data_IF_105929952175
#
_entry.id   IF_105929952175
#
_cell.length_a   1.000
_cell.length_b   1.000
_cell.length_c   1.000
_cell.angle_alpha   90.00
_cell.angle_beta   90.00
_cell.angle_gamma   90.00
#
_symmetry.space_group_name_H-M   'P 1'
#
loop_
_entity.id
_entity.type
_entity.pdbx_description
1 polymer ?
#
# COMPACT_ATOMS: atom_id res chain seq x y z
N UNK A 1 -44.69 -9.03 -36.72
CA UNK A 1 -46.07 -8.30 -36.86
C UNK A 1 -46.20 -7.46 -36.22
N UNK A 2 -46.17 -6.36 -36.06
CA UNK A 2 -46.29 -5.17 -35.90
C UNK A 2 -47.37 -4.82 -35.01
N UNK A 3 -47.91 -4.94 -33.50
CA UNK A 3 -49.03 -3.81 -33.06
C UNK A 3 -48.10 -2.89 -32.21
N UNK A 4 -48.58 -1.49 -32.68
CA UNK A 4 -48.48 -0.76 -31.89
C UNK A 4 -49.52 0.04 -30.84
N UNK A 5 -49.43 0.29 -29.70
CA UNK A 5 -50.40 0.94 -28.25
C UNK A 5 -48.99 1.70 -27.97
N UNK A 6 -49.60 2.97 -27.35
CA UNK A 6 -49.24 3.78 -27.01
C UNK A 6 -48.78 3.74 -25.60
N UNK A 7 -47.56 3.86 -24.88
CA UNK A 7 -46.78 3.95 -23.86
C UNK A 7 -45.38 3.59 -23.75
N UNK A 8 -45.02 4.07 -22.78
CA UNK A 8 -43.24 4.41 -23.35
C UNK A 8 -42.38 2.95 -22.80
N UNK A 9 -41.83 2.20 -23.63
CA UNK A 9 -41.24 1.01 -23.46
C UNK A 9 -40.27 1.05 -22.35
N UNK A 10 -40.76 0.36 -21.22
CA UNK A 10 -39.84 0.09 -20.27
C UNK A 10 -38.99 -0.86 -21.00
N UNK A 11 -37.92 -1.01 -21.38
CA UNK A 11 -37.13 -2.01 -21.15
C UNK A 11 -37.03 -2.99 -20.02
N UNK A 12 -37.00 -4.19 -19.41
CA UNK A 12 -36.98 -5.16 -18.72
C UNK A 12 -35.17 -4.78 -18.67
N UNK A 13 -34.40 -4.63 -17.66
CA UNK A 13 -33.32 -4.96 -17.37
C UNK A 13 -32.98 -6.14 -17.13
N UNK A 14 -31.61 -6.61 -18.64
CA UNK A 14 -31.37 -7.60 -18.92
C UNK A 14 -31.21 -8.72 -17.35
N UNK A 15 -31.42 -9.77 -17.50
CA UNK A 15 -31.28 -10.53 -16.02
C UNK A 15 -29.96 -10.64 -15.05
N UNK A 16 -28.82 -10.46 -15.69
CA UNK A 16 -27.47 -10.10 -14.95
C UNK A 16 -27.14 -9.03 -14.51
N UNK A 17 -28.44 -8.05 -14.79
CA UNK A 17 -28.33 -7.36 -13.34
C UNK A 17 -29.42 -7.44 -12.23
N UNK A 18 -29.82 -8.86 -11.89
CA UNK A 18 -30.20 -9.11 -10.96
C UNK A 18 -29.19 -9.71 -9.99
N UNK A 19 -28.10 -10.58 -10.54
CA UNK A 19 -27.02 -11.66 -10.10
C UNK A 19 -26.01 -10.51 -9.23
N UNK A 20 -25.84 -8.85 -9.42
CA UNK A 20 -24.61 -8.37 -9.14
C UNK A 20 -25.14 -7.65 -8.28
N UNK A 21 -26.21 -8.24 -7.75
CA UNK A 21 -27.46 -7.52 -6.55
C UNK A 21 -26.73 -8.11 -5.45
N UNK A 22 -25.43 -8.33 -4.67
CA UNK A 22 -24.54 -8.43 -3.42
C UNK A 22 -24.70 -7.34 -2.18
N UNK A 23 -25.03 -6.36 -2.78
CA UNK A 23 -25.21 -4.99 -2.55
C UNK A 23 -26.64 -4.76 -2.36
N UNK A 24 -26.88 -4.37 -0.52
CA UNK A 24 -28.30 -3.82 -0.42
C UNK A 24 -28.65 -2.70 -1.15
N UNK A 25 -29.90 -2.55 -1.72
CA UNK A 25 -30.42 -1.53 -2.71
C UNK A 25 -30.08 0.15 -2.28
N UNK A 26 -29.88 -0.21 -0.71
CA UNK A 26 -29.95 1.25 -0.11
C UNK A 26 -28.55 1.32 0.48
N UNK A 27 -27.44 0.86 0.09
CA UNK A 27 -26.34 1.19 0.26
C UNK A 27 -25.68 2.71 0.33
N UNK A 28 -26.40 3.98 1.33
CA UNK A 28 -25.81 4.85 0.82
C UNK A 28 -24.72 5.39 1.05
N UNK A 29 -24.08 5.58 -0.50
CA UNK A 29 -22.49 5.54 -0.47
C UNK A 29 -22.76 6.83 0.01
N UNK A 30 -23.05 8.04 0.36
CA UNK A 30 -23.42 8.77 1.51
C UNK A 30 -22.92 8.43 3.15
N UNK A 31 -23.65 7.44 3.31
CA UNK A 31 -23.45 6.97 4.64
C UNK A 31 -22.21 6.03 4.95
N UNK A 32 -21.95 5.77 4.15
CA UNK A 32 -20.05 5.03 3.94
C UNK A 32 -18.64 5.63 4.16
N UNK A 33 -19.36 7.05 2.98
CA UNK A 33 -18.28 7.72 3.46
C UNK A 33 -18.93 8.54 4.39
N UNK A 34 -19.44 9.04 4.94
CA UNK A 34 -19.55 9.96 6.61
C UNK A 34 -19.00 9.00 7.70
N UNK A 35 -19.25 7.62 7.83
CA UNK A 35 -18.68 6.33 8.65
C UNK A 35 -17.74 6.51 8.53
N UNK A 36 -16.28 6.44 7.50
CA UNK A 36 -15.27 6.72 7.47
C UNK A 36 -14.84 7.47 7.72
N UNK A 37 -15.60 9.19 7.43
CA UNK A 37 -14.76 10.21 8.00
C UNK A 37 -15.03 10.47 9.91
N UNK A 38 -15.46 9.50 10.13
CA UNK A 38 -16.06 10.11 11.77
C UNK A 38 -15.21 9.51 12.15
N UNK A 39 -14.76 7.50 11.57
CA UNK A 39 -13.84 6.56 12.11
C UNK A 39 -12.58 7.10 12.26
N UNK A 40 -12.15 8.04 11.14
CA UNK A 40 -10.86 9.27 11.45
C UNK A 40 -10.56 10.09 12.37
N UNK A 41 -11.76 10.52 12.91
CA UNK A 41 -12.01 12.00 14.01
C UNK A 41 -11.69 11.44 15.44
N UNK A 42 -11.78 10.07 15.60
CA UNK A 42 -11.61 9.21 16.89
C UNK A 42 -10.17 8.56 17.32
N UNK A 43 -9.29 8.95 16.22
CA UNK A 43 -8.02 8.13 16.08
C UNK A 43 -6.81 8.71 17.10
N UNK A 44 -5.93 8.46 18.01
CA UNK A 44 -5.41 9.17 18.70
C UNK A 44 -4.01 9.54 16.97
N UNK A 45 -3.79 10.98 17.71
CA UNK A 45 -2.36 11.80 16.65
C UNK A 45 -1.36 11.60 16.94
N UNK A 46 -1.10 10.80 18.56
CA UNK A 46 0.22 10.53 18.82
C UNK A 46 0.17 9.84 19.88
N UNK A 47 1.81 9.29 20.07
CA UNK A 47 1.65 7.77 21.09
C UNK A 47 0.98 8.66 22.18
N UNK A 48 0.96 10.10 22.87
CA UNK A 48 0.34 9.96 23.87
C UNK A 48 -0.81 10.38 24.11
N UNK A 49 -1.94 10.19 23.02
CA UNK A 49 -3.34 10.57 23.32
C UNK A 49 -3.32 8.87 23.13
N UNK A 50 -2.58 8.05 22.42
CA UNK A 50 -2.88 6.40 22.12
C UNK A 50 -3.12 5.74 23.59
N UNK A 51 -1.20 6.07 24.27
CA UNK A 51 -1.10 5.24 25.77
C UNK A 51 -1.96 6.27 26.74
N UNK A 52 -2.66 6.75 26.66
CA UNK A 52 -4.02 7.84 27.36
C UNK A 52 -5.41 7.47 27.22
N UNK A 53 -5.77 6.76 25.97
CA UNK A 53 -7.03 6.17 25.50
C UNK A 53 -7.84 4.84 26.68
N UNK A 54 -8.52 4.43 26.52
CA UNK A 54 -8.77 3.45 26.97
C UNK A 54 -8.59 2.09 26.10
N UNK A 55 -7.91 2.46 25.01
CA UNK A 55 -7.90 1.38 23.90
C UNK A 55 -6.08 1.36 23.89
N UNK A 56 -5.64 2.02 25.30
CA UNK A 56 -3.73 1.45 25.15
C UNK A 56 -3.25 0.33 24.67
N UNK A 57 -3.78 -0.40 25.72
CA UNK A 57 -3.45 -1.60 25.24
C UNK A 57 -3.30 -2.35 23.80
N UNK A 58 -4.57 -2.00 23.25
CA UNK A 58 -4.80 -3.07 21.93
C UNK A 58 -3.44 -1.52 21.23
N UNK A 59 -3.41 -0.44 21.18
CA UNK A 59 -2.74 0.44 20.52
C UNK A 59 -0.85 0.07 20.59
N UNK A 60 -1.10 -0.08 22.14
CA UNK A 60 0.57 -0.85 22.52
C UNK A 60 0.83 -2.38 21.86
N UNK A 61 -0.12 -2.87 21.99
CA UNK A 61 0.37 -4.45 20.77
C UNK A 61 0.07 -4.00 19.06
N UNK A 62 -0.58 -2.96 19.09
CA UNK A 62 -0.38 -2.36 17.56
C UNK A 62 1.08 -1.93 17.33
N UNK A 63 1.50 -1.22 18.22
CA UNK A 63 2.77 -0.55 17.87
C UNK A 63 4.10 -1.63 18.05
N UNK A 64 3.65 -2.33 19.01
CA UNK A 64 4.91 -4.17 18.87
C UNK A 64 4.69 -4.44 17.54
N UNK A 65 3.70 -4.75 17.48
CA UNK A 65 4.02 -5.71 15.97
C UNK A 65 4.54 -4.92 14.72
N UNK A 66 4.51 -3.49 14.84
CA UNK A 66 5.44 -2.54 13.41
C UNK A 66 6.61 -2.47 13.92
N UNK A 67 6.81 -2.59 15.05
CA UNK A 67 8.73 -2.57 15.78
C UNK A 67 8.75 -4.16 15.22
N UNK A 68 8.47 -5.49 15.75
CA UNK A 68 8.80 -6.66 14.98
C UNK A 68 8.74 -7.02 13.79
N UNK A 69 7.77 -6.14 13.13
CA UNK A 69 7.88 -6.38 10.93
C UNK A 69 8.82 -5.40 10.72
N UNK A 70 9.37 -4.23 11.13
CA UNK A 70 11.06 -3.40 11.00
C UNK A 70 11.66 -3.76 11.57
N UNK A 71 11.91 -4.73 12.18
CA UNK A 71 13.21 -5.80 12.62
C UNK A 71 13.18 -6.84 12.12
N UNK A 72 12.28 -7.97 11.53
CA UNK A 72 11.97 -8.94 10.80
C UNK A 72 12.58 -8.82 9.37
N UNK A 73 12.06 -7.58 9.34
CA UNK A 73 12.76 -6.66 7.12
C UNK A 73 13.60 -6.38 7.40
N UNK A 74 14.68 -6.23 8.69
CA UNK A 74 15.90 -5.81 8.76
C UNK A 74 15.69 -4.33 7.62
N UNK A 75 14.79 -3.85 8.40
CA UNK A 75 14.45 -2.23 8.12
C UNK A 75 15.25 -1.07 8.28
N UNK A 76 16.25 -1.28 9.55
CA UNK A 76 17.30 -0.43 9.97
C UNK A 76 18.01 -1.43 11.06
N UNK A 77 18.79 -0.49 11.36
CA UNK A 77 20.17 -0.58 12.59
C UNK A 77 20.21 0.12 13.47
N UNK A 78 20.29 0.51 14.71
CA UNK A 78 20.81 1.17 16.06
C UNK A 78 21.95 2.05 15.31
N UNK A 79 22.07 3.12 15.75
CA UNK A 79 23.06 3.26 15.65
C UNK A 79 23.29 5.21 16.09
N UNK A 80 24.32 5.35 16.80
CA UNK A 80 24.90 6.73 16.93
C UNK A 80 24.25 7.78 16.05
N UNK A 81 23.81 9.10 16.20
CA UNK A 81 23.48 10.06 14.47
C UNK A 81 25.05 10.52 15.00
N UNK A 82 26.02 10.32 13.82
CA UNK A 82 27.12 10.81 13.13
C UNK A 82 27.43 12.73 13.38
N UNK A 83 28.38 13.06 13.44
CA UNK A 83 28.46 14.59 13.67
C UNK A 83 28.44 15.06 12.55
N UNK A 84 27.40 16.50 12.55
CA UNK A 84 26.77 16.79 11.25
C UNK A 84 25.76 16.39 10.43
N UNK A 85 25.41 15.42 10.68
CA UNK A 85 24.10 14.90 10.15
C UNK A 85 22.89 15.13 11.18
N UNK A 86 21.77 15.55 10.37
CA UNK A 86 20.80 15.26 10.85
C UNK A 86 19.48 14.25 10.62
N UNK A 87 18.76 13.77 11.77
CA UNK A 87 17.62 12.68 11.66
C UNK A 87 16.84 13.41 11.07
N UNK A 88 15.77 12.62 10.27
CA UNK A 88 14.38 12.87 9.54
C UNK A 88 13.55 12.47 11.50
N UNK A 89 12.84 13.48 11.24
CA UNK A 89 11.74 13.45 12.20
C UNK A 89 10.60 11.84 12.01
N UNK A 90 10.30 11.13 13.38
CA UNK A 90 9.14 10.18 12.40
C UNK A 90 7.99 10.29 13.55
N UNK A 91 6.51 9.02 13.43
CA UNK A 91 5.69 9.60 14.16
C UNK A 91 4.80 8.17 13.85
N UNK A 92 4.08 8.08 14.80
CA UNK A 92 2.65 6.70 14.71
C UNK A 92 1.66 7.04 14.14
N UNK A 93 1.02 6.74 13.21
CA UNK A 93 -0.06 6.91 12.42
C UNK A 93 -0.78 5.33 12.87
N UNK A 94 -1.87 5.52 13.61
CA UNK A 94 -2.75 5.00 14.23
C UNK A 94 -4.24 4.91 13.07
N UNK A 95 -4.88 3.33 12.89
CA UNK A 95 -6.14 3.43 12.12
C UNK A 95 -6.37 2.15 12.73
N UNK A 96 -7.67 1.84 12.90
CA UNK A 96 -8.39 0.33 13.11
C UNK A 96 -9.33 0.14 11.68
N UNK A 97 -9.07 -1.06 11.43
CA UNK A 97 -10.21 -1.86 10.70
C UNK A 97 -11.09 -2.82 11.09
N UNK A 98 -11.87 -2.65 10.59
CA UNK A 98 -13.01 -3.46 10.59
C UNK A 98 -13.36 -4.30 10.16
N UNK A 99 -13.67 -5.95 10.44
CA UNK A 99 -13.72 -6.58 9.12
C UNK A 99 -15.16 -7.11 8.91
N UNK A 100 -15.53 -8.01 7.78
CA UNK A 100 -16.88 -7.88 7.56
C UNK A 100 -17.88 -8.70 8.86
N UNK A 101 -16.91 -9.04 9.68
CA UNK A 101 -18.21 -9.44 11.36
C UNK A 101 -18.23 -8.42 12.02
N UNK A 102 -17.76 -6.97 11.83
CA UNK A 102 -17.80 -6.09 12.51
C UNK A 102 -16.59 -5.98 13.31
N UNK A 103 -15.82 -7.16 13.40
CA UNK A 103 -14.46 -7.06 14.20
C UNK A 103 -13.33 -6.01 14.30
N UNK A 104 -13.26 -5.04 15.31
CA UNK A 104 -11.95 -3.97 15.05
C UNK A 104 -10.97 -4.07 15.64
N UNK A 105 -9.82 -4.60 14.29
CA UNK A 105 -8.36 -4.63 14.74
C UNK A 105 -7.35 -2.97 14.25
N UNK A 106 -7.14 -3.03 15.78
CA UNK A 106 -6.10 -1.90 15.59
C UNK A 106 -4.81 -2.16 14.68
N UNK A 107 -3.85 -0.70 14.02
CA UNK A 107 -3.09 -0.72 13.49
C UNK A 107 -2.37 0.49 13.77
N UNK A 108 -1.33 0.20 13.95
CA UNK A 108 -0.27 1.29 14.17
C UNK A 108 0.98 1.19 12.91
N UNK A 109 1.53 2.43 12.77
CA UNK A 109 2.33 2.35 11.79
C UNK A 109 3.40 3.34 12.12
N UNK A 110 4.97 2.95 12.09
CA UNK A 110 5.70 4.00 12.43
C UNK A 110 6.25 5.03 11.13
N UNK A 111 6.21 6.46 11.15
CA UNK A 111 6.34 6.98 9.38
C UNK A 111 6.97 7.77 9.90
N UNK A 112 7.90 8.43 8.57
CA UNK A 112 9.09 9.29 8.63
C UNK A 112 7.97 10.53 8.55
N UNK A 113 8.38 11.68 9.07
CA UNK A 113 7.93 12.98 8.41
C UNK A 113 8.47 13.17 7.25
N UNK A 114 8.69 12.53 6.34
CA UNK A 114 8.86 12.78 4.84
C UNK A 114 8.97 14.45 4.44
N UNK A 115 8.02 15.53 4.57
CA UNK A 115 8.16 16.25 4.77
C UNK A 115 9.22 17.67 4.67
N UNK A 116 9.95 16.93 5.94
CA UNK A 116 10.91 17.53 6.33
C UNK A 116 12.48 17.24 5.71
N UNK A 117 12.57 16.62 4.55
CA UNK A 117 13.39 15.46 3.68
C UNK A 117 14.24 16.49 2.56
N UNK A 118 15.30 16.84 2.43
CA UNK A 118 15.92 17.73 1.90
C UNK A 118 16.75 17.03 0.38
N UNK A 119 16.02 17.48 -0.89
CA UNK A 119 16.37 16.89 -2.12
C UNK A 119 17.71 17.35 -2.22
N UNK A 120 18.45 15.99 -2.41
CA UNK A 120 20.30 16.05 -3.19
C UNK A 120 20.39 16.04 -1.70
N UNK A 121 20.68 15.56 -0.47
CA UNK A 121 20.90 15.14 0.92
C UNK A 121 20.08 13.93 1.36
N UNK A 122 18.76 14.16 1.75
CA UNK A 122 17.96 13.04 2.28
C UNK A 122 16.96 11.75 0.66
N UNK A 123 17.46 12.70 -0.13
CA UNK A 123 16.88 11.88 -1.58
C UNK A 123 16.95 12.30 -2.61
N UNK A 124 17.71 11.61 -3.57
CA UNK A 124 17.76 12.32 -5.08
C UNK A 124 16.49 12.62 -6.42
N UNK A 125 15.74 11.29 -6.24
CA UNK A 125 14.45 11.12 -7.18
C UNK A 125 13.60 10.67 -6.52
N UNK A 126 12.04 10.88 -6.46
CA UNK A 126 10.50 10.46 -6.02
C UNK A 126 9.66 9.87 -7.01
N UNK A 127 9.62 9.77 -8.37
CA UNK A 127 9.30 9.62 -9.41
C UNK A 127 9.16 8.29 -9.26
N UNK A 128 7.70 7.91 -9.20
CA UNK A 128 7.21 6.33 -9.32
C UNK A 128 6.26 6.01 -10.18
N UNK A 129 6.19 5.39 -11.28
CA UNK A 129 5.32 5.36 -12.40
C UNK A 129 4.07 4.68 -11.62
N UNK A 130 2.50 5.18 -11.54
CA UNK A 130 1.27 4.87 -11.17
C UNK A 130 0.53 3.77 -12.59
N UNK A 131 -0.17 2.76 -12.75
CA UNK A 131 -0.87 2.44 -13.18
C UNK A 131 -2.28 3.30 -13.99
N UNK A 132 -2.04 3.19 -15.39
CA UNK A 132 -3.17 3.26 -15.82
C UNK A 132 -4.43 3.16 -15.82
N UNK A 133 -5.43 3.68 -15.37
CA UNK A 133 -7.24 2.86 -15.31
C UNK A 133 -7.21 2.25 -16.65
N UNK A 134 -6.91 2.87 -17.77
CA UNK A 134 -7.01 2.40 -19.95
C UNK A 134 -6.18 0.91 -19.34
N UNK A 135 -5.82 0.65 -19.34
CA UNK A 135 -4.61 -0.36 -18.66
C UNK A 135 -5.01 -1.38 -18.06
N UNK A 136 -5.70 -1.53 -16.91
CA UNK A 136 -6.69 -2.32 -16.73
C UNK A 136 -7.70 -2.70 -16.92
N UNK A 137 -8.41 -1.56 -17.74
CA UNK A 137 -9.46 -2.04 -18.43
C UNK A 137 -9.50 -2.70 -19.88
N UNK A 138 -8.13 -2.40 -20.38
CA UNK A 138 -7.25 -2.85 -21.34
C UNK A 138 -7.36 -4.50 -21.06
N UNK A 139 -6.84 -4.80 -19.74
CA UNK A 139 -6.66 -5.88 -19.23
C UNK A 139 -7.74 -6.78 -18.97
N UNK A 140 -8.67 -6.38 -18.27
CA UNK A 140 -10.34 -6.93 -18.24
C UNK A 140 -10.62 -7.81 -19.33
N UNK A 141 -10.64 -6.25 -20.31
CA UNK A 141 -11.13 -6.84 -22.01
C UNK A 141 -10.71 -7.98 -22.33
N UNK A 142 -9.41 -7.98 -22.39
CA UNK A 142 -8.23 -9.19 -22.96
C UNK A 142 -8.49 -9.84 -21.76
N UNK A 143 -8.87 -10.48 -20.35
CA UNK A 143 -9.00 -11.43 -20.03
C UNK A 143 -10.76 -12.05 -20.41
N UNK A 144 -11.54 -11.38 -20.71
CA UNK A 144 -13.16 -12.11 -21.00
C UNK A 144 -12.91 -12.26 -22.30
N UNK A 145 -11.70 -11.69 -23.50
CA UNK A 145 -12.03 -12.26 -24.70
C UNK A 145 -11.07 -13.24 -25.05
N UNK A 146 -10.23 -13.59 -24.19
CA UNK A 146 -8.82 -14.45 -24.24
C UNK A 146 -8.89 -15.82 -22.88
N UNK A 147 -10.47 -15.69 -21.85
CA UNK A 147 -10.78 -16.26 -21.02
C UNK A 147 -9.63 -16.62 -19.87
N UNK A 148 -8.75 -15.50 -19.81
CA UNK A 148 -7.75 -15.37 -18.71
C UNK A 148 -8.42 -15.17 -17.59
N UNK A 149 -7.56 -15.84 -16.63
CA UNK A 149 -7.83 -15.77 -14.63
C UNK A 149 -7.12 -14.40 -14.26
N UNK A 150 -8.12 -13.85 -14.11
CA UNK A 150 -7.48 -12.42 -13.39
C UNK A 150 -7.28 -12.78 -11.56
N UNK A 151 -6.54 -12.71 -11.15
CA UNK A 151 -6.20 -12.35 -9.69
C UNK A 151 -5.36 -11.15 -9.37
N UNK A 152 -5.60 -11.07 -8.18
CA UNK A 152 -5.19 -9.35 -6.93
C UNK A 152 -4.17 -10.06 -6.14
N UNK A 153 -3.24 -9.60 -5.80
CA UNK A 153 -2.20 -9.49 -5.05
C UNK A 153 -1.70 -8.12 -4.01
N UNK A 154 -2.30 -8.10 -2.56
CA UNK A 154 -1.44 -7.05 -2.05
C UNK A 154 -0.15 -7.74 -1.62
N UNK A 155 0.88 -6.54 -1.71
CA UNK A 155 1.97 -7.05 -1.35
C UNK A 155 2.44 -6.37 0.14
N UNK A 156 2.33 -7.21 1.49
CA UNK A 156 2.07 -6.85 2.69
C UNK A 156 3.83 -6.42 2.76
N UNK A 157 3.37 -5.23 3.23
CA UNK A 157 4.59 -4.35 3.72
C UNK A 157 5.75 -3.58 2.84
N UNK A 158 4.95 -3.97 1.17
CA UNK A 158 5.83 -3.53 -0.02
C UNK A 158 7.42 -2.32 0.01
N UNK A 159 6.76 -1.22 0.78
CA UNK A 159 8.30 -0.43 0.98
C UNK A 159 9.08 -1.04 1.69
N UNK A 160 8.88 -1.68 3.18
CA UNK A 160 9.93 -2.55 3.53
C UNK A 160 10.58 -3.67 3.08
N UNK A 161 10.43 -3.66 2.15
CA UNK A 161 11.71 -4.57 1.17
C UNK A 161 12.03 -4.12 0.27
N UNK A 162 11.78 -2.61 0.34
CA UNK A 162 12.90 -1.84 -1.24
C UNK A 162 14.27 -1.32 -0.10
N UNK A 163 15.31 -1.42 -0.76
CA UNK A 163 16.68 -0.92 0.13
C UNK A 163 16.58 0.95 -0.32
N UNK A 164 17.08 0.92 0.39
CA UNK A 164 17.69 2.65 0.75
C UNK A 164 18.86 3.13 -0.25
N UNK A 165 18.44 3.93 -1.11
CA UNK A 165 20.15 4.50 -1.59
C UNK A 165 21.04 5.28 -1.19
N UNK A 166 20.11 6.41 -0.41
CA UNK A 166 20.65 7.03 0.57
C UNK A 166 20.65 7.26 2.18
N UNK A 167 21.79 7.39 2.20
CA UNK A 167 21.99 6.92 4.26
C UNK A 167 21.24 8.43 4.93
N UNK A 168 20.31 7.20 5.78
CA UNK A 168 19.34 8.31 6.20
C UNK A 168 18.86 7.95 7.55
N UNK A 169 18.84 8.84 8.94
CA UNK A 169 18.83 8.30 9.69
C UNK A 169 17.05 8.87 10.59
N UNK A 170 16.46 8.21 10.86
CA UNK A 170 15.35 8.27 11.65
C UNK A 170 15.41 8.67 12.92
N UNK A 171 14.39 9.52 13.73
CA UNK A 171 14.45 9.23 15.01
C UNK A 171 13.79 7.75 15.62
N UNK A 172 13.60 7.74 16.87
CA UNK A 172 13.50 6.14 17.18
C UNK A 172 11.85 6.69 17.43
N UNK A 173 11.06 5.63 17.46
CA UNK A 173 9.59 5.39 17.93
C UNK A 173 9.53 5.93 19.08
N UNK A 174 8.53 6.70 19.61
CA UNK A 174 8.44 7.08 21.07
C UNK A 174 7.84 6.32 22.01
N UNK A 175 7.99 5.48 23.18
CA UNK A 175 7.70 4.44 23.62
C UNK A 175 8.41 3.16 23.26
N UNK A 176 9.78 3.34 22.10
CA UNK A 176 10.51 2.10 22.16
C UNK A 176 11.55 2.32 22.23
N UNK A 177 12.30 3.38 22.76
CA UNK A 177 13.58 3.86 22.13
C UNK A 177 15.08 3.23 23.25
N UNK A 178 15.88 2.75 22.18
CA UNK A 178 16.67 1.30 22.79
C UNK A 178 18.40 3.49 22.72
N UNK A 179 18.94 2.82 24.34
CA UNK A 179 19.84 3.53 24.08
C UNK A 179 21.47 2.84 24.44
N UNK A 180 22.73 3.42 23.90
CA UNK A 180 23.88 2.63 23.76
C UNK A 180 24.07 2.27 25.39
N UNK A 181 25.25 1.33 25.29
CA UNK A 181 25.84 0.67 26.48
C UNK A 181 26.23 2.22 27.86
N UNK A 182 26.98 3.18 27.05
CA UNK A 182 27.41 4.54 27.40
C UNK A 182 26.14 5.71 27.65
N UNK A 183 24.52 4.82 27.53
CA UNK A 183 23.68 5.84 27.82
C UNK A 183 23.64 7.05 27.04
N UNK A 184 24.05 7.15 25.59
CA UNK A 184 23.90 8.41 24.54
C UNK A 184 22.41 7.34 23.48
N UNK A 185 22.20 8.32 23.08
CA UNK A 185 20.58 8.47 22.62
C UNK A 185 21.22 7.88 20.83
N UNK A 186 20.08 7.11 20.87
CA UNK A 186 20.32 6.49 19.48
C UNK A 186 19.26 6.51 17.97
N UNK A 187 19.59 6.53 16.90
CA UNK A 187 18.69 6.46 16.17
C UNK A 187 18.74 5.63 15.52
N UNK A 188 17.53 5.41 14.11
CA UNK A 188 17.45 4.47 13.46
C UNK A 188 18.56 4.80 12.04
N UNK A 189 19.11 4.06 11.74
CA UNK A 189 19.74 3.97 10.49
C UNK A 189 18.93 3.06 9.64
N UNK A 190 18.45 3.75 8.52
CA UNK A 190 17.60 2.98 7.58
C UNK A 190 18.48 2.28 6.78
N UNK A 191 18.36 0.78 6.54
CA UNK A 191 18.48 -0.07 5.35
C UNK A 191 17.83 0.08 4.36
N UNK A 192 16.29 0.41 4.61
CA UNK A 192 15.45 0.06 3.52
C UNK A 192 14.36 0.87 3.71
N UNK A 193 13.81 0.96 2.62
CA UNK A 193 12.82 2.40 2.92
C UNK A 193 11.25 2.35 4.20
N UNK A 194 10.96 3.22 4.33
CA UNK A 194 10.15 2.97 5.36
C UNK A 194 8.94 4.03 5.09
N UNK A 195 7.70 4.04 5.26
CA UNK A 195 6.59 4.47 5.03
C UNK A 195 6.88 6.02 5.02
N UNK A 196 6.08 7.21 4.28
CA UNK A 196 6.53 8.52 4.73
C UNK A 196 7.56 9.51 4.02
N UNK A 197 8.39 8.33 3.73
CA UNK A 197 9.97 8.86 2.83
C UNK A 197 8.77 9.76 1.61
N UNK A 198 9.82 10.50 1.13
CA UNK A 198 9.78 10.87 -0.38
C UNK A 198 9.95 9.73 -1.14
N UNK A 199 10.69 9.05 -1.04
CA UNK A 199 11.38 8.04 -2.07
C UNK A 199 10.90 6.59 -2.39
N UNK A 200 9.96 6.47 -1.07
CA UNK A 200 9.56 4.90 -1.06
C UNK A 200 8.63 4.07 -1.74
N UNK A 201 7.86 4.80 -2.41
CA UNK A 201 7.07 4.65 -3.68
C UNK A 201 7.84 4.60 -4.89
N UNK A 202 9.12 5.45 -4.77
CA UNK A 202 10.22 4.87 -5.98
C UNK A 202 10.97 3.82 -6.16
N UNK A 203 11.35 3.41 -4.89
CA UNK A 203 12.53 2.53 -4.64
C UNK A 203 11.56 1.15 -4.78
N UNK A 204 10.61 0.99 -4.31
CA UNK A 204 9.63 0.13 -3.99
C UNK A 204 9.55 -0.46 -5.77
N UNK A 205 9.05 0.45 -6.67
CA UNK A 205 9.01 0.48 -8.12
C UNK A 205 10.37 -0.25 -8.97
N UNK A 206 11.12 0.66 -8.26
CA UNK A 206 12.62 0.22 -8.69
C UNK A 206 12.80 -1.38 -8.89
N UNK A 207 12.51 -1.78 -7.05
CA UNK A 207 13.00 -3.02 -6.95
C UNK A 207 12.10 -4.26 -7.43
N UNK A 208 10.58 -3.84 -7.64
CA UNK A 208 9.73 -4.76 -8.75
C UNK A 208 9.83 -4.93 -9.58
N UNK A 209 11.01 -3.72 -10.58
CA UNK A 209 10.85 -3.92 -11.73
C UNK A 209 12.08 -4.49 -12.02
N UNK A 210 13.45 -4.66 -11.10
CA UNK A 210 14.16 -5.31 -11.52
C UNK A 210 13.57 -6.70 -11.06
N UNK A 211 12.86 -6.90 -10.35
CA UNK A 211 12.75 -8.23 -9.70
C UNK A 211 11.71 -9.03 -11.34
N UNK A 212 11.20 -8.10 -11.53
CA UNK A 212 9.86 -8.74 -12.64
C UNK A 212 11.19 -8.85 -14.13
N UNK A 213 11.97 -8.02 -14.17
CA UNK A 213 12.91 -7.58 -15.38
C UNK A 213 14.07 -9.16 -15.48
N UNK A 214 14.56 -9.33 -14.29
CA UNK A 214 15.20 -10.86 -14.13
C UNK A 214 14.89 -11.76 -14.12
N UNK A 215 13.39 -11.64 -13.85
CA UNK A 215 12.14 -13.24 -14.26
C UNK A 215 11.83 -13.07 -15.62
N UNK A 216 12.30 -12.62 -16.79
CA UNK A 216 12.23 -12.42 -17.86
C UNK A 216 10.62 -11.99 -18.72
N UNK A 217 10.22 -10.95 -17.54
CA UNK A 217 9.32 -9.97 -18.02
C UNK A 217 9.26 -8.80 -18.32
N UNK A 218 8.80 -8.61 -19.94
CA UNK A 218 9.27 -7.14 -20.31
C UNK A 218 8.13 -6.03 -20.19
N UNK A 219 8.54 -5.06 -19.31
CA UNK A 219 7.82 -3.60 -19.11
C UNK A 219 7.47 -2.85 -20.65
N UNK A 220 6.20 -2.50 -20.15
CA UNK A 220 5.40 -2.30 -21.48
C UNK A 220 5.77 -0.74 -21.94
N UNK A 221 6.04 -0.15 -22.59
CA UNK A 221 6.73 1.79 -23.04
C UNK A 221 5.59 2.51 -23.08
N UNK A 222 3.91 2.22 -23.25
CA UNK A 222 3.19 2.89 -23.01
C UNK A 222 2.64 2.93 -21.66
N UNK A 223 2.38 1.97 -20.85
CA UNK A 223 2.81 2.17 -19.08
C UNK A 223 3.70 1.44 -18.50
N UNK A 224 4.41 2.17 -17.62
CA UNK A 224 5.38 1.21 -17.14
C UNK A 224 5.39 1.16 -15.82
N UNK A 225 3.60 0.74 -15.79
CA UNK A 225 3.43 -0.67 -14.42
C UNK A 225 3.02 -1.43 -15.31
N UNK A 226 2.67 -1.66 -16.42
CA UNK A 226 2.25 -3.47 -17.29
C UNK A 226 3.45 -4.01 -17.20
N UNK A 227 3.45 -5.33 -16.98
CA UNK A 227 4.51 -6.11 -17.39
C UNK A 227 3.71 -7.55 -17.99
N UNK A 228 4.98 -8.30 -18.82
CA UNK A 228 3.90 -9.61 -19.92
C UNK A 228 5.17 -10.31 -20.00
N UNK A 229 5.02 -11.54 -19.47
CA UNK A 229 6.11 -12.62 -20.33
C UNK A 229 4.99 -13.74 -20.55
N UNK A 230 5.89 -14.28 -21.68
CA UNK A 230 5.30 -15.83 -22.61
C UNK A 230 6.24 -16.72 -22.32
N UNK A 231 5.62 -17.71 -21.86
CA UNK A 231 5.86 -18.70 -21.46
C UNK A 231 5.08 -20.20 -21.95
N UNK A 232 5.75 -20.66 -22.99
CA UNK A 232 5.07 -22.46 -23.84
C UNK A 232 3.80 -21.73 -24.32
N UNK A 233 3.64 -21.11 -25.46
CA UNK A 233 2.65 -19.78 -26.42
C UNK A 233 2.20 -19.49 -24.87
N UNK A 234 1.80 -19.43 -23.69
CA UNK A 234 0.65 -18.95 -22.81
C UNK A 234 1.36 -17.33 -22.42
N UNK A 235 0.64 -16.59 -21.88
CA UNK A 235 0.90 -15.06 -21.69
C UNK A 235 0.50 -15.01 -19.90
N UNK A 236 1.67 -14.09 -19.36
CA UNK A 236 1.36 -13.99 -18.14
C UNK A 236 1.30 -12.14 -18.04
N UNK A 237 0.07 -11.57 -17.97
CA UNK A 237 0.50 -9.88 -17.92
C UNK A 237 0.10 -9.62 -16.10
N UNK A 238 0.80 -8.69 -16.10
CA UNK A 238 0.70 -8.38 -14.38
C UNK A 238 0.23 -6.53 -14.60
N UNK A 239 -0.08 -6.43 -13.82
CA UNK A 239 -0.13 -4.63 -13.99
C UNK A 239 0.44 -4.30 -12.11
N UNK A 240 1.19 -3.25 -12.02
CA UNK A 240 1.41 -3.06 -10.60
C UNK A 240 0.78 -1.40 -10.44
N UNK A 241 0.19 -1.66 -9.30
CA UNK A 241 -0.79 -0.71 -8.78
C UNK A 241 -0.34 -0.33 -7.30
N UNK A 242 1.14 0.14 -6.86
CA UNK A 242 1.42 0.58 -5.79
C UNK A 242 2.06 -0.21 -4.90
N UNK A 243 1.15 -1.10 -4.38
CA UNK A 243 1.37 -2.18 -3.39
C UNK A 243 0.59 -3.71 -4.04
N UNK A 244 -0.13 -2.93 -4.98
CA UNK A 244 -1.65 -4.09 -5.14
C UNK A 244 -1.09 -4.61 -6.80
N UNK A 245 -0.80 -5.76 -6.98
CA UNK A 245 -0.66 -6.62 -8.30
C UNK A 245 -2.18 -7.15 -8.73
N UNK A 246 -2.36 -7.03 -9.71
CA UNK A 246 -3.22 -7.16 -10.72
C UNK A 246 -2.46 -8.60 -12.46
N UNK A 247 -2.95 -9.91 -11.91
CA UNK A 247 -2.05 -10.62 -12.79
C UNK A 247 -3.30 -11.24 -13.18
N UNK A 248 -3.22 -11.35 -14.95
CA UNK A 248 -3.86 -12.13 -15.51
C UNK A 248 -2.90 -13.46 -16.27
N UNK A 249 -3.59 -14.39 -16.23
CA UNK A 249 -2.96 -15.93 -17.59
C UNK A 249 -3.82 -16.93 -17.41
N UNK A 250 -3.45 -17.47 -18.70
CA UNK A 250 -4.51 -18.56 -19.17
C UNK A 250 -4.04 -19.73 -18.16
N UNK A 251 -3.64 -19.69 -17.29
CA UNK A 251 -3.10 -21.44 -16.35
C UNK A 251 -3.17 -20.48 -14.77
N UNK A 252 -3.51 -21.21 -14.20
CA UNK A 252 -3.01 -20.76 -12.88
C UNK A 252 -1.70 -21.59 -12.34
N UNK A 253 -0.89 -21.99 -13.08
CA UNK A 253 0.66 -22.74 -12.67
C UNK A 253 1.58 -21.64 -12.95
#
# INVERSE_FOLDING_TARGET
MTVRQNGTLKRNPPRYLEEDTLLPKNADYAHISVDYCYKVCGLPQNYTEAMGSPQAREWEQAMKEEISSLKENDTYELSTLPEGKASVGGKWVYTTKQDQNGIETFKARYVAKGYSQVKGIDYQETFAPTASITSIRVLMQLAVKHDLIAHEMDVKTAYLHAPITQELYIDQPQGFEEVSESGERLVYRLKKSLYGLKQSGRNWNVLLHEHFANDGFVRNHADHCVYKKEVDDKIVIVIVWVDDLIIASDSMQ
#
